data_IF_654292692286
#
_entry.id   IF_654292692286
#
_cell.length_a   1.000
_cell.length_b   1.000
_cell.length_c   1.000
_cell.angle_alpha   90.00
_cell.angle_beta   90.00
_cell.angle_gamma   90.00
#
_symmetry.space_group_name_H-M   'P 1'
#
loop_
_entity.id
_entity.type
_entity.pdbx_description
1 polymer ?
#
# COMPACT_ATOMS: atom_id res chain seq x y z
N UNK A 1 2.18 -21.54 -29.18
CA UNK A 1 2.12 -20.57 -27.58
C UNK A 1 0.74 -20.55 -26.98
N UNK A 2 0.15 -21.23 -25.31
CA UNK A 2 -1.19 -21.45 -24.89
C UNK A 2 -1.21 -19.90 -24.80
N UNK A 3 -2.42 -19.43 -24.64
CA UNK A 3 -2.31 -18.24 -24.05
C UNK A 3 -2.61 -17.92 -22.90
N UNK A 4 -2.11 -16.94 -21.86
CA UNK A 4 -1.43 -16.85 -20.50
C UNK A 4 -3.39 -16.54 -19.74
N UNK A 5 -3.85 -16.28 -20.40
CA UNK A 5 -5.48 -16.44 -20.49
C UNK A 5 -6.35 -17.76 -20.57
N UNK A 6 -5.80 -19.02 -20.11
CA UNK A 6 -6.15 -20.20 -20.70
C UNK A 6 -6.14 -21.00 -18.86
N UNK A 7 -7.00 -22.12 -19.29
CA UNK A 7 -6.42 -23.04 -17.93
C UNK A 7 -5.40 -23.83 -17.93
N UNK A 8 -5.13 -24.18 -16.82
CA UNK A 8 -3.91 -24.81 -16.29
C UNK A 8 -4.43 -26.05 -16.08
N UNK A 9 -3.69 -27.41 -16.73
CA UNK A 9 -4.58 -28.66 -16.40
C UNK A 9 -4.35 -28.97 -15.17
N UNK A 10 -3.20 -28.74 -14.35
CA UNK A 10 -2.84 -28.73 -13.08
C UNK A 10 -3.35 -27.37 -12.21
N UNK A 11 -4.47 -27.40 -11.46
CA UNK A 11 -5.18 -26.33 -10.51
C UNK A 11 -4.66 -25.77 -9.54
N UNK A 12 -3.33 -26.60 -9.27
CA UNK A 12 -2.23 -25.52 -8.14
C UNK A 12 -1.29 -24.94 -8.64
N UNK A 13 -1.34 -25.10 -10.41
CA UNK A 13 -0.59 -23.88 -11.10
C UNK A 13 -1.41 -22.88 -11.43
N UNK A 14 -2.83 -22.57 -11.14
CA UNK A 14 -3.69 -21.87 -11.66
C UNK A 14 -3.99 -20.21 -10.56
N UNK A 15 -3.80 -19.21 -11.11
CA UNK A 15 -4.49 -18.08 -10.44
C UNK A 15 -5.83 -17.59 -11.35
N UNK A 16 -7.07 -17.47 -10.55
CA UNK A 16 -8.07 -17.13 -9.99
C UNK A 16 -8.08 -15.68 -10.27
N UNK A 17 -8.82 -14.27 -11.07
CA UNK A 17 -8.85 -13.51 -10.79
C UNK A 17 -9.46 -12.81 -10.04
N UNK A 18 -10.82 -13.66 -10.10
CA UNK A 18 -12.10 -13.25 -9.79
C UNK A 18 -11.82 -13.65 -8.46
N UNK A 19 -11.37 -14.96 -7.63
CA UNK A 19 -11.64 -15.77 -6.64
C UNK A 19 -11.87 -14.80 -5.31
N UNK A 20 -11.29 -14.10 -5.33
CA UNK A 20 -11.51 -12.93 -4.29
C UNK A 20 -12.70 -11.50 -4.31
N UNK A 21 -13.07 -11.64 -5.33
CA UNK A 21 -13.65 -10.40 -6.22
C UNK A 21 -14.96 -10.49 -6.25
N UNK A 22 -15.67 -9.81 -5.40
CA UNK A 22 -17.52 -9.91 -5.74
C UNK A 22 -17.74 -8.39 -6.22
N UNK A 23 -18.85 -9.05 -7.29
CA UNK A 23 -19.55 -7.84 -8.20
C UNK A 23 -20.29 -6.59 -7.01
N UNK A 24 -20.42 -7.39 -6.14
CA UNK A 24 -21.11 -6.44 -4.98
C UNK A 24 -20.41 -5.39 -4.04
N UNK A 25 -19.33 -5.61 -3.53
CA UNK A 25 -18.43 -5.86 -2.41
C UNK A 25 -16.98 -4.51 -2.83
N UNK A 26 -17.16 -4.02 -3.52
CA UNK A 26 -16.21 -3.04 -3.81
C UNK A 26 -14.64 -2.42 -2.86
N UNK A 27 -15.08 -2.42 -1.66
CA UNK A 27 -14.78 -2.12 -0.57
C UNK A 27 -13.58 -2.90 -0.60
N UNK A 28 -14.08 -4.36 -0.29
CA UNK A 28 -13.95 -5.86 -0.25
C UNK A 28 -12.78 -5.91 -1.36
N UNK A 29 -13.16 -5.51 -2.26
CA UNK A 29 -11.91 -5.67 -3.40
C UNK A 29 -11.07 -5.33 -3.57
N UNK A 30 -11.37 -4.14 -3.13
CA UNK A 30 -10.10 -2.79 -2.72
C UNK A 30 -9.00 -3.77 -2.03
N UNK A 31 -9.51 -4.08 -0.97
CA UNK A 31 -8.56 -4.50 0.29
C UNK A 31 -8.25 -5.81 -0.33
N UNK A 32 -8.75 -6.95 -1.12
CA UNK A 32 -8.00 -8.04 -1.42
C UNK A 32 -7.03 -7.40 -2.58
N UNK A 33 -7.14 -6.35 -3.62
CA UNK A 33 -6.48 -5.99 -4.41
C UNK A 33 -4.79 -5.48 -3.09
N UNK A 34 -5.24 -4.39 -2.56
CA UNK A 34 -4.56 -3.96 -1.49
C UNK A 34 -3.70 -4.83 -0.59
N UNK A 35 -3.96 -6.09 0.00
CA UNK A 35 -3.68 -7.41 0.43
C UNK A 35 -2.50 -8.15 -0.60
N UNK A 36 -3.17 -7.90 -2.16
CA UNK A 36 -1.89 -8.74 -2.70
C UNK A 36 -0.68 -7.91 -3.37
N UNK A 37 -1.02 -6.39 -2.90
CA UNK A 37 0.10 -5.97 -3.41
C UNK A 37 1.29 -5.80 -2.59
N UNK A 38 0.68 -5.50 -0.76
CA UNK A 38 1.75 -5.54 0.06
C UNK A 38 2.21 -7.12 0.45
N UNK A 39 1.61 -8.13 -0.08
CA UNK A 39 1.79 -8.93 0.05
C UNK A 39 3.04 -9.51 -0.55
N UNK A 40 3.07 -9.19 -1.91
CA UNK A 40 3.66 -9.60 -3.02
C UNK A 40 5.23 -8.34 -2.64
N UNK A 41 4.92 -7.60 -2.31
CA UNK A 41 6.70 -6.63 -1.99
C UNK A 41 6.99 -7.44 -0.64
N UNK A 42 6.54 -7.28 0.42
CA UNK A 42 7.19 -8.66 1.17
C UNK A 42 7.63 -9.62 1.29
N UNK A 43 7.01 -10.37 0.17
CA UNK A 43 7.64 -11.89 -0.01
C UNK A 43 8.55 -11.60 -1.30
N UNK A 44 8.50 -10.85 -2.16
CA UNK A 44 10.01 -10.25 -3.02
C UNK A 44 10.98 -9.81 -2.55
N UNK A 45 10.78 -8.88 -1.28
CA UNK A 45 11.76 -8.03 -0.52
C UNK A 45 12.34 -10.05 0.17
N UNK A 46 11.47 -10.72 1.17
CA UNK A 46 11.99 -12.12 1.20
C UNK A 46 13.11 -12.38 0.28
N UNK A 47 12.44 -12.71 -0.59
CA UNK A 47 13.74 -13.90 -1.58
C UNK A 47 14.40 -12.93 -2.12
N UNK A 48 14.44 -11.73 -2.35
CA UNK A 48 15.73 -10.92 -2.70
C UNK A 48 16.85 -11.27 -1.62
N UNK A 49 16.79 -10.99 -0.24
CA UNK A 49 16.72 -10.42 0.72
C UNK A 49 17.93 -12.22 0.58
N UNK A 50 17.13 -13.24 0.73
CA UNK A 50 17.85 -15.01 0.93
C UNK A 50 18.40 -15.12 -0.44
N UNK A 51 18.50 -14.20 -1.77
CA UNK A 51 18.61 -14.94 -3.13
C UNK A 51 19.46 -13.75 -3.90
N UNK A 52 20.45 -13.35 -2.95
CA UNK A 52 21.38 -11.85 -3.85
C UNK A 52 22.59 -12.23 -4.32
N UNK A 53 23.13 -13.25 -4.47
CA UNK A 53 24.77 -13.81 -5.36
C UNK A 53 24.63 -13.31 -6.48
N UNK A 54 23.58 -12.55 -7.20
CA UNK A 54 23.55 -12.55 -8.66
C UNK A 54 23.00 -11.35 -8.76
N UNK A 55 22.91 -10.26 -7.40
CA UNK A 55 22.32 -9.13 -7.09
C UNK A 55 20.57 -8.91 -7.94
N UNK A 56 19.95 -9.58 -7.86
CA UNK A 56 18.91 -9.75 -8.56
C UNK A 56 18.21 -8.92 -7.55
N UNK A 57 18.33 -8.70 -6.44
CA UNK A 57 17.93 -7.60 -5.42
C UNK A 57 17.50 -5.82 -6.50
N UNK A 58 18.86 -6.03 -6.98
CA UNK A 58 18.91 -4.30 -7.62
C UNK A 58 17.78 -4.27 -8.65
N UNK A 59 17.36 -5.48 -9.26
CA UNK A 59 16.39 -5.04 -10.54
C UNK A 59 15.33 -5.37 -9.38
N UNK A 60 14.61 -5.84 -8.46
CA UNK A 60 13.56 -6.75 -8.09
C UNK A 60 13.16 -5.44 -6.91
N UNK A 61 13.76 -4.43 -6.62
CA UNK A 61 13.60 -3.27 -5.73
C UNK A 61 12.94 -2.28 -5.93
N UNK A 62 12.90 -1.99 -7.55
CA UNK A 62 11.67 -1.22 -7.99
C UNK A 62 10.12 -1.43 -7.71
N UNK A 63 9.89 -2.95 -7.98
CA UNK A 63 8.89 -3.66 -8.40
C UNK A 63 8.35 -3.55 -6.68
N UNK A 64 9.37 -4.21 -5.98
CA UNK A 64 8.81 -3.95 -4.28
C UNK A 64 8.12 -2.48 -3.86
N UNK A 65 9.28 -1.27 -4.38
CA UNK A 65 8.85 -0.25 -3.85
C UNK A 65 7.47 -0.01 -4.48
N UNK A 66 7.36 -0.36 -5.54
CA UNK A 66 5.93 0.20 -6.68
C UNK A 66 4.59 -0.75 -5.60
N UNK A 67 5.17 -2.01 -5.24
CA UNK A 67 3.89 -2.90 -4.74
C UNK A 67 3.75 -2.21 -3.20
N UNK A 68 4.77 -1.93 -2.11
CA UNK A 68 4.80 -1.32 -1.26
C UNK A 68 3.72 -0.16 -1.35
N UNK A 69 3.85 0.67 -1.92
CA UNK A 69 3.76 1.98 -1.82
C UNK A 69 1.95 2.17 -2.39
N UNK A 70 1.57 1.52 -3.32
CA UNK A 70 0.32 1.30 -4.12
C UNK A 70 -0.20 0.33 -2.92
N UNK A 71 -0.14 -0.66 -2.42
CA UNK A 71 -0.83 -1.37 -1.03
C UNK A 71 -0.87 -0.43 -0.09
N UNK A 72 -0.25 0.22 0.46
CA UNK A 72 -0.35 1.29 1.62
C UNK A 72 -1.35 2.15 1.03
N UNK A 73 -1.24 3.30 -0.51
CA UNK A 73 -2.47 3.58 -1.18
C UNK A 73 -3.81 3.42 -0.95
N UNK A 74 -4.14 1.86 -1.34
CA UNK A 74 -4.72 1.40 -1.54
C UNK A 74 -6.26 1.09 -0.04
N UNK A 75 -5.06 0.13 1.04
CA UNK A 75 -5.45 0.35 2.08
C UNK A 75 -6.15 1.66 2.65
N UNK A 76 -5.10 2.81 2.41
CA UNK A 76 -5.76 3.98 3.13
C UNK A 76 -7.06 4.36 2.23
N UNK A 77 -6.86 4.42 0.72
CA UNK A 77 -8.42 4.89 0.18
C UNK A 77 -9.22 3.81 0.78
N UNK A 78 -9.39 2.44 1.13
CA UNK A 78 -10.28 1.99 1.40
C UNK A 78 -10.88 2.45 3.07
N UNK A 79 -10.14 2.60 3.85
CA UNK A 79 -10.40 3.17 5.26
C UNK A 79 -11.11 4.43 5.08
N UNK A 80 -10.85 5.29 4.02
CA UNK A 80 -11.17 6.62 3.75
C UNK A 80 -12.69 6.39 3.41
N UNK A 81 -13.00 5.28 2.23
CA UNK A 81 -14.25 4.77 2.39
C UNK A 81 -14.96 4.46 2.98
N UNK A 82 -14.14 3.83 3.69
CA UNK A 82 -15.46 2.87 5.12
C UNK A 82 -15.97 3.61 6.12
N UNK A 83 -15.12 5.21 6.25
CA UNK A 83 -15.13 6.46 7.34
C UNK A 83 -16.53 7.17 6.89
N UNK A 84 -16.38 7.61 5.39
CA UNK A 84 -17.37 7.94 4.55
C UNK A 84 -18.38 7.31 5.08
N UNK A 85 -18.47 5.93 4.63
CA UNK A 85 -20.16 5.17 4.90
C UNK A 85 -20.26 5.70 6.00
N UNK A 86 -19.51 4.99 7.39
CA UNK A 86 -19.90 4.96 8.45
C UNK A 86 -20.22 6.37 9.13
N UNK A 87 -19.83 8.02 8.25
CA UNK A 87 -20.17 8.85 9.03
C UNK A 87 -21.07 9.60 7.67
N UNK A 88 -21.75 8.75 7.24
CA UNK A 88 -22.60 9.10 6.44
C UNK A 88 -22.34 9.92 5.32
N UNK A 89 -21.38 10.03 5.18
CA UNK A 89 -20.83 10.97 3.87
C UNK A 89 -21.11 10.47 2.81
N UNK A 90 -21.17 11.58 1.11
CA UNK A 90 -21.12 11.02 -0.13
C UNK A 90 -19.79 10.16 -0.77
N UNK A 91 -18.83 10.78 -0.58
CA UNK A 91 -17.98 10.73 -0.71
C UNK A 91 -17.38 9.45 -0.95
N UNK A 92 -16.78 8.91 -2.35
CA UNK A 92 -16.51 7.47 -1.41
C UNK A 92 -14.47 7.61 -1.81
N UNK A 93 -13.94 7.94 -2.76
CA UNK A 93 -12.92 7.71 -2.19
C UNK A 93 -12.03 9.73 -2.20
N UNK A 94 -11.92 9.89 -1.61
CA UNK A 94 -11.23 11.45 -1.64
C UNK A 94 -8.98 11.73 -1.54
N UNK A 95 -9.05 12.52 -2.60
CA UNK A 95 -7.46 12.44 -2.33
C UNK A 95 -7.25 12.02 -3.79
N UNK A 96 -5.93 12.60 -4.25
CA UNK A 96 -4.99 12.03 -5.71
C UNK A 96 -4.25 10.87 -5.44
N UNK A 97 -2.62 10.54 -5.44
CA UNK A 97 -2.34 9.11 -5.48
C UNK A 97 -1.11 9.73 -4.08
N UNK A 98 -1.09 10.70 -3.59
CA UNK A 98 -0.37 11.47 -2.51
C UNK A 98 -0.15 10.46 -1.45
N UNK A 99 0.14 9.58 -0.83
CA UNK A 99 0.26 8.62 -0.18
C UNK A 99 0.30 9.58 1.62
N UNK A 100 0.97 10.89 1.52
CA UNK A 100 0.94 11.60 2.78
C UNK A 100 -0.41 12.45 2.83
N UNK A 101 -0.47 12.59 1.90
CA UNK A 101 -1.98 13.26 1.55
C UNK A 101 -3.10 12.20 2.28
N UNK A 102 -3.09 11.07 1.33
CA UNK A 102 -4.08 10.24 2.09
C UNK A 102 -4.35 9.76 3.21
N UNK A 103 -2.95 9.55 3.68
CA UNK A 103 -2.84 8.90 5.73
C UNK A 103 -3.27 10.42 6.31
N UNK A 104 -3.00 11.44 6.18
CA UNK A 104 -3.12 12.95 6.98
C UNK A 104 -4.72 12.77 6.60
N UNK A 105 -5.51 12.58 5.18
CA UNK A 105 -6.83 12.16 5.53
C UNK A 105 -7.56 11.26 6.31
N UNK A 106 -6.98 10.02 6.14
CA UNK A 106 -7.49 9.26 6.98
C UNK A 106 -7.49 9.46 8.51
N UNK A 107 -6.44 9.92 8.81
CA UNK A 107 -6.12 10.31 10.44
C UNK A 107 -7.22 11.51 11.01
N UNK A 108 -7.13 12.70 9.50
CA UNK A 108 -8.59 13.64 10.03
C UNK A 108 -9.68 13.16 10.27
N UNK A 109 -9.89 12.07 9.54
CA UNK A 109 -11.36 11.48 9.52
C UNK A 109 -11.78 10.85 11.07
N UNK A 110 -10.53 9.54 11.07
CA UNK A 110 -10.29 9.08 12.41
C UNK A 110 -10.43 9.85 13.69
N UNK A 111 -9.88 11.04 13.88
CA UNK A 111 -10.31 12.15 14.80
C UNK A 111 -11.68 12.91 14.89
N UNK A 112 -12.43 12.79 13.53
CA UNK A 112 -13.83 13.34 13.63
C UNK A 112 -14.89 12.21 13.70
N UNK A 113 -14.29 11.08 13.40
CA UNK A 113 -15.11 9.38 12.97
C UNK A 113 -15.91 9.36 14.67
N UNK A 114 -15.45 9.45 15.50
CA UNK A 114 -16.06 9.49 17.19
C UNK A 114 -16.52 7.86 18.04
N UNK A 115 -15.90 6.59 17.15
CA UNK A 115 -15.97 5.00 17.27
C UNK A 115 -15.15 5.14 17.83
N UNK A 116 -14.82 3.75 17.47
CA UNK A 116 -13.89 2.57 19.04
C UNK A 116 -12.68 2.88 18.70
N UNK A 117 -12.25 3.41 17.49
CA UNK A 117 -10.48 3.82 17.31
C UNK A 117 -10.45 5.36 17.42
N UNK A 118 -9.53 5.50 18.75
CA UNK A 118 -9.23 6.75 19.08
C UNK A 118 -7.92 7.06 18.05
N UNK A 119 -7.81 8.59 17.77
CA UNK A 119 -7.11 9.17 17.26
C UNK A 119 -5.16 8.79 17.46
N UNK A 120 -5.26 8.64 19.08
CA UNK A 120 -4.49 8.02 19.55
C UNK A 120 -4.17 6.69 19.08
N UNK A 121 -4.97 5.54 19.37
CA UNK A 121 -4.54 4.58 18.46
C UNK A 121 -4.27 4.41 17.91
N UNK A 122 -4.84 4.78 16.60
CA UNK A 122 -4.14 5.20 14.91
C UNK A 122 -3.00 5.79 14.39
N UNK A 123 -2.72 6.32 15.74
CA UNK A 123 -1.43 7.14 15.56
C UNK A 123 -0.15 6.13 15.98
N UNK A 124 -1.09 5.09 16.98
CA UNK A 124 0.38 4.14 17.96
C UNK A 124 0.00 2.93 16.92
N UNK A 125 -0.57 2.55 16.13
CA UNK A 125 -0.68 1.68 15.57
C UNK A 125 -0.15 1.92 14.22
N UNK A 126 -0.27 3.10 13.61
CA UNK A 126 0.29 3.14 12.45
C UNK A 126 1.58 4.24 12.19
N UNK A 127 2.14 3.86 13.46
CA UNK A 127 3.54 5.06 13.78
C UNK A 127 4.28 4.32 12.96
N UNK A 128 4.72 3.03 12.37
CA UNK A 128 5.80 2.75 11.60
C UNK A 128 5.92 3.11 10.05
N UNK A 129 4.62 3.32 9.38
CA UNK A 129 3.98 3.73 8.22
C UNK A 129 3.90 5.24 8.10
N UNK A 130 4.14 5.93 9.41
CA UNK A 130 3.84 7.39 9.53
C UNK A 130 5.32 7.71 8.86
N UNK A 131 5.97 7.18 10.01
CA UNK A 131 8.18 7.16 9.87
C UNK A 131 8.17 6.90 8.60
N UNK A 132 7.98 5.92 7.97
CA UNK A 132 7.93 5.42 6.37
C UNK A 132 7.63 6.48 5.27
N UNK A 133 6.66 7.21 5.46
CA UNK A 133 5.98 8.27 4.71
C UNK A 133 6.95 9.44 4.47
N UNK A 134 7.18 9.83 5.84
CA UNK A 134 8.11 11.14 5.84
C UNK A 134 9.29 10.79 5.55
N UNK A 135 10.30 9.40 5.84
CA UNK A 135 11.27 9.38 5.51
C UNK A 135 11.29 9.04 4.02
N UNK A 136 10.26 8.87 3.06
CA UNK A 136 9.86 8.49 1.81
C UNK A 136 9.97 10.11 1.11
N UNK A 137 9.17 10.76 1.42
CA UNK A 137 8.44 12.40 0.96
C UNK A 137 10.20 13.15 1.31
N UNK A 138 11.07 13.08 2.18
CA UNK A 138 12.53 13.31 2.45
C UNK A 138 13.18 12.81 1.32
N UNK A 139 13.51 11.83 1.18
CA UNK A 139 14.28 11.40 0.15
C UNK A 139 13.92 11.55 -1.21
N UNK A 140 12.84 11.39 -2.10
CA UNK A 140 11.81 12.11 -3.10
C UNK A 140 12.17 13.65 -2.80
N UNK A 141 12.08 14.53 -2.55
CA UNK A 141 11.65 16.08 -2.15
C UNK A 141 10.70 16.24 -2.71
N UNK A 142 9.80 14.93 -2.58
CA UNK A 142 8.19 15.11 -2.73
C UNK A 142 7.07 16.25 -2.02
N UNK A 143 6.18 16.98 -3.02
CA UNK A 143 5.74 18.15 -2.71
C UNK A 143 3.85 17.81 -2.49
N UNK A 144 3.23 18.34 -1.83
CA UNK A 144 2.03 18.31 -2.41
C UNK A 144 1.53 18.40 -3.72
N UNK A 145 2.07 18.97 -4.52
CA UNK A 145 1.03 19.57 -5.70
C UNK A 145 2.68 18.32 -6.69
N UNK A 146 3.65 17.64 -6.55
CA UNK A 146 4.12 16.31 -7.36
C UNK A 146 4.45 15.54 -5.83
N UNK A 147 4.23 14.62 -5.69
CA UNK A 147 3.94 13.44 -5.02
C UNK A 147 5.44 12.63 -5.40
N UNK A 148 5.90 12.40 -6.80
CA UNK A 148 7.26 11.53 -7.11
C UNK A 148 6.84 10.24 -6.49
N UNK A 149 5.91 9.93 -6.76
CA UNK A 149 5.54 8.21 -6.59
C UNK A 149 6.06 7.19 -7.53
N UNK A 150 5.92 8.23 -8.90
CA UNK A 150 6.41 7.41 -10.06
C UNK A 150 8.18 6.95 -10.28
N UNK A 151 8.67 7.58 -9.03
CA UNK A 151 10.10 7.16 -8.94
C UNK A 151 10.45 5.68 -9.17
N UNK A 152 9.78 4.89 -8.42
CA UNK A 152 9.83 3.44 -8.75
C UNK A 152 9.55 2.47 -9.89
N UNK A 153 8.74 3.03 -10.61
CA UNK A 153 8.13 3.08 -12.05
C UNK A 153 9.52 3.56 -13.22
N UNK A 154 9.58 4.58 -13.19
CA UNK A 154 10.35 5.19 -14.19
C UNK A 154 11.62 6.14 -13.63
N UNK A 155 12.61 6.24 -14.29
CA UNK A 155 13.99 6.41 -14.10
C UNK A 155 13.63 8.46 -13.85
N UNK A 156 12.94 8.64 -14.52
CA UNK A 156 12.26 10.24 -14.73
C UNK A 156 11.18 10.31 -14.31
N UNK A 157 10.77 12.24 -14.00
CA UNK A 157 9.39 12.42 -14.13
C UNK A 157 8.81 12.22 -14.90
N UNK A 158 7.46 13.30 -15.11
CA UNK A 158 6.41 13.69 -16.10
C UNK A 158 7.06 14.69 -17.00
N UNK A 159 8.51 15.60 -17.08
CA UNK A 159 9.19 16.66 -17.04
C UNK A 159 10.60 15.94 -17.26
N UNK A 160 11.00 14.78 -17.69
CA UNK A 160 12.21 13.82 -17.77
C UNK A 160 13.12 14.70 -17.10
N UNK A 161 13.12 15.31 -15.65
CA UNK A 161 13.93 15.03 -14.79
C UNK A 161 14.01 13.99 -13.94
N UNK A 162 15.60 13.37 -13.52
CA UNK A 162 15.96 12.51 -13.23
C UNK A 162 15.10 12.07 -11.41
N UNK A 163 15.05 10.94 -11.68
CA UNK A 163 14.99 10.85 -9.68
C UNK A 163 16.07 10.99 -8.74
N UNK A 164 15.84 10.68 -7.55
CA UNK A 164 16.89 10.75 -6.33
C UNK A 164 18.04 10.11 -6.73
N UNK A 165 17.77 9.26 -7.02
CA UNK A 165 19.37 8.09 -7.04
C UNK A 165 19.52 7.87 -8.83
N UNK A 166 19.31 8.97 -9.73
CA UNK A 166 20.01 8.71 -11.31
C UNK A 166 21.06 9.39 -11.08
N UNK A 167 21.16 10.59 -10.27
CA UNK A 167 21.80 11.73 -10.66
C UNK A 167 22.93 11.76 -9.66
N UNK A 168 22.59 11.39 -8.44
CA UNK A 168 23.24 11.39 -7.30
C UNK A 168 25.33 10.76 -7.70
N UNK A 169 25.74 10.99 -6.76
CA UNK A 169 27.17 10.41 -6.66
C UNK A 169 27.09 9.75 -5.25
N UNK A 170 27.39 8.21 -5.70
CA UNK A 170 27.35 7.45 -4.72
C UNK A 170 26.16 6.39 -4.93
N UNK A 171 26.09 5.40 -4.52
CA UNK A 171 24.57 4.31 -4.29
C UNK A 171 23.86 4.89 -3.16
N UNK A 172 22.04 4.47 -3.62
CA UNK A 172 21.44 4.72 -2.16
C UNK A 172 21.28 2.98 -2.48
N UNK A 173 20.97 2.82 -1.25
CA UNK A 173 20.69 1.30 -0.66
C UNK A 173 19.59 1.64 0.18
N UNK A 174 18.57 -0.29 0.36
CA UNK A 174 17.97 -0.13 1.03
C UNK A 174 18.10 -1.38 1.48
N UNK A 175 18.23 -1.50 2.58
CA UNK A 175 18.06 -2.60 4.04
C UNK A 175 16.92 -3.66 3.61
N UNK A 176 16.81 -4.36 2.62
CA UNK A 176 16.07 -5.40 2.42
C UNK A 176 15.64 -6.32 4.13
N UNK A 177 16.43 -6.05 4.87
CA UNK A 177 16.13 -7.16 6.05
C UNK A 177 14.58 -6.35 7.04
N UNK A 178 15.23 -5.12 7.19
CA UNK A 178 14.46 -3.85 7.69
C UNK A 178 13.39 -3.35 6.87
N UNK A 179 13.20 -3.74 5.84
CA UNK A 179 12.14 -3.52 5.18
C UNK A 179 11.12 -4.64 5.40
N UNK A 180 11.21 -5.55 5.20
CA UNK A 180 10.94 -6.74 5.21
C UNK A 180 9.73 -6.65 6.73
N UNK A 181 10.57 -5.87 7.78
CA UNK A 181 10.82 -5.81 9.12
C UNK A 181 9.04 -4.89 9.15
N UNK A 182 9.43 -3.69 9.03
CA UNK A 182 9.07 -2.68 9.33
C UNK A 182 7.52 -2.90 8.34
N UNK A 183 7.36 -3.44 6.96
CA UNK A 183 6.80 -3.54 5.56
C UNK A 183 5.32 -4.34 6.46
N UNK A 184 6.16 -5.64 7.54
CA UNK A 184 4.97 -7.20 7.74
C UNK A 184 4.34 -5.99 8.80
N UNK A 185 5.39 -5.36 9.51
CA UNK A 185 4.07 -4.61 10.70
C UNK A 185 3.16 -3.40 10.57
N UNK A 186 3.76 -3.04 9.03
CA UNK A 186 3.03 -2.04 8.56
C UNK A 186 1.54 -2.49 8.21
N UNK A 187 1.78 -3.96 7.14
CA UNK A 187 1.04 -4.64 6.82
C UNK A 187 -0.53 -5.32 7.81
N UNK A 188 0.21 -5.49 8.91
CA UNK A 188 -0.47 -6.07 9.97
C UNK A 188 -1.41 -4.83 10.65
N UNK A 189 -0.98 -3.98 10.72
CA UNK A 189 -1.44 -2.64 11.18
C UNK A 189 -2.72 -2.19 10.61
N UNK A 190 -2.38 -1.98 9.27
CA UNK A 190 -3.30 -1.99 8.37
C UNK A 190 -4.39 -2.70 8.08
N UNK A 191 -4.28 -4.30 7.46
CA UNK A 191 -5.17 -5.32 7.99
C UNK A 191 -5.56 -5.23 8.89
N UNK A 192 -5.58 -5.20 10.50
CA UNK A 192 -6.04 -4.71 11.40
C UNK A 192 -6.95 -3.85 11.84
N UNK A 193 -6.56 -2.68 11.12
CA UNK A 193 -7.12 -1.20 10.93
C UNK A 193 -8.83 -1.48 10.08
N UNK A 194 -8.38 -1.62 9.10
CA UNK A 194 -9.60 -2.19 8.32
C UNK A 194 -10.49 -3.02 8.04
N UNK A 195 -9.86 -4.52 8.72
CA UNK A 195 -10.80 -5.55 9.37
C UNK A 195 -11.62 -5.22 10.34
N UNK A 196 -11.06 -4.10 11.11
CA UNK A 196 -12.13 -3.67 12.51
C UNK A 196 -13.31 -2.41 11.46
N UNK A 197 -12.92 -1.40 10.67
CA UNK A 197 -13.56 -0.43 10.28
C UNK A 197 -14.43 -1.52 9.28
N UNK A 198 -14.13 -2.74 8.74
CA UNK A 198 -14.94 -3.48 8.06
C UNK A 198 -15.90 -4.27 8.27
N UNK A 199 -15.71 -5.09 9.22
CA UNK A 199 -16.12 -5.74 9.80
C UNK A 199 -16.90 -5.72 11.34
N UNK A 200 -17.00 -4.68 11.94
CA UNK A 200 -17.43 -3.68 13.08
C UNK A 200 -18.28 -2.86 12.87
N UNK A 201 -17.72 -1.78 12.03
CA UNK A 201 -18.28 -0.50 12.27
C UNK A 201 -18.68 -0.46 10.89
N UNK A 202 -18.37 -0.93 9.97
CA UNK A 202 -19.76 -0.46 8.43
C UNK A 202 -20.72 -1.63 8.59
N UNK A 203 -20.14 -3.31 8.67
CA UNK A 203 -21.26 -4.12 8.29
C UNK A 203 -21.63 -4.22 10.24
N UNK A 204 -22.08 -3.52 10.73
CA UNK A 204 -22.75 -3.93 11.64
C UNK A 204 -23.33 -5.28 11.51
N UNK A 205 -23.64 -5.87 12.41
CA UNK A 205 -24.00 -7.30 12.01
C UNK A 205 -25.23 -7.10 13.03
N UNK A 206 -26.14 -7.38 11.83
CA UNK A 206 -27.70 -7.35 12.81
C UNK A 206 -27.84 -8.27 13.85
N UNK A 207 -26.99 -8.44 14.96
CA UNK A 207 -27.11 -9.32 15.71
C UNK A 207 -28.41 -9.06 16.55
#
# INVERSE_FOLDING_TARGET
MQPIFSRNQDYTKIAFLNWRIDKWSDILNMLNIADGFMRSAIELAKFSANNNEDKAADILIFPVLTNANHGIELYLKAMTWMLNKIMAQEARIEGSHNIRQIYATVRAKIKTYGGSISIKDFNEKTENLDNYIEELFAKTNATPKNDKMDFSRYPLDQKYESHFYVDQIGNVEIDLENFVVRFSETYESLKSLTDFLYHIELRQDHI
#
